data_IF_997594040819
#
_entry.id   IF_997594040819
#
_cell.length_a   1.000
_cell.length_b   1.000
_cell.length_c   1.000
_cell.angle_alpha   90.00
_cell.angle_beta   90.00
_cell.angle_gamma   90.00
#
_symmetry.space_group_name_H-M   'P 1'
#
loop_
_entity.id
_entity.type
_entity.pdbx_description
1 polymer ?
#
# COMPACT_ATOMS: atom_id res chain seq x y z
N UNK A 1 14.07 -4.77 -9.13
CA UNK A 1 12.99 -4.13 -9.22
C UNK A 1 13.09 -3.42 -7.46
N UNK A 2 12.71 -2.46 -7.24
CA UNK A 2 12.60 -1.64 -6.44
C UNK A 2 11.22 -1.86 -5.08
N UNK A 3 10.28 -2.12 -5.35
CA UNK A 3 8.98 -2.94 -4.45
C UNK A 3 9.57 -3.53 -3.94
N UNK A 4 10.30 -5.24 -4.46
CA UNK A 4 10.75 -6.25 -4.09
C UNK A 4 11.57 -5.47 -2.82
N UNK A 5 12.30 -4.22 -2.70
CA UNK A 5 13.62 -4.51 -1.38
C UNK A 5 12.53 -3.52 -0.42
N UNK A 6 11.26 -3.26 -0.46
CA UNK A 6 10.10 -2.46 0.53
C UNK A 6 9.87 -2.99 1.55
N UNK A 7 10.50 -3.19 2.69
CA UNK A 7 9.70 -4.25 4.00
C UNK A 7 9.15 -3.86 4.82
N UNK A 8 9.04 -2.03 4.74
CA UNK A 8 8.43 -1.01 5.40
C UNK A 8 8.47 0.28 4.99
N UNK A 9 7.83 0.53 5.73
CA UNK A 9 8.02 2.19 5.25
C UNK A 9 8.93 3.28 5.41
N UNK A 10 9.61 2.76 6.41
CA UNK A 10 11.33 3.26 6.50
C UNK A 10 11.66 3.39 5.57
N UNK A 11 11.51 2.21 4.72
CA UNK A 11 12.52 1.77 3.50
C UNK A 11 12.80 3.37 2.26
N UNK A 12 11.32 3.99 2.05
CA UNK A 12 11.05 5.25 1.71
C UNK A 12 12.17 6.50 1.92
N UNK A 13 12.84 6.59 3.06
CA UNK A 13 13.41 7.51 3.87
C UNK A 13 14.72 7.62 2.79
N UNK A 14 14.70 6.91 2.44
CA UNK A 14 16.49 6.29 1.69
C UNK A 14 16.24 6.97 -0.24
N UNK A 15 14.83 6.49 -0.74
CA UNK A 15 15.21 6.87 -2.28
C UNK A 15 15.10 8.27 -2.72
N UNK A 16 15.83 8.20 -3.32
CA UNK A 16 15.87 9.88 -4.24
C UNK A 16 14.81 10.00 -4.88
N UNK A 17 14.52 11.01 -5.56
CA UNK A 17 13.28 11.31 -6.11
C UNK A 17 12.92 10.51 -7.43
N UNK A 18 14.13 9.76 -8.35
CA UNK A 18 13.74 9.10 -9.42
C UNK A 18 13.63 7.95 -8.64
N UNK A 19 13.64 7.44 -7.56
CA UNK A 19 13.73 6.18 -7.51
C UNK A 19 12.66 6.26 -6.76
N UNK A 20 11.50 7.33 -6.35
CA UNK A 20 10.28 7.25 -5.66
C UNK A 20 9.72 7.27 -6.69
N UNK A 21 10.17 7.62 -8.33
CA UNK A 21 9.03 8.06 -9.10
C UNK A 21 8.68 6.43 -9.78
N UNK A 22 9.87 5.60 -9.39
CA UNK A 22 9.86 4.50 -10.18
C UNK A 22 9.25 3.48 -9.50
N UNK A 23 9.24 3.47 -8.05
CA UNK A 23 8.48 3.07 -7.13
C UNK A 23 7.19 2.83 -7.10
N UNK A 24 6.76 4.37 -7.45
CA UNK A 24 5.37 4.23 -8.08
C UNK A 24 4.75 3.95 -8.98
N UNK A 25 5.46 3.88 -10.26
CA UNK A 25 5.15 2.94 -11.38
C UNK A 25 5.13 1.84 -11.03
N UNK A 26 5.87 1.02 -10.25
CA UNK A 26 5.84 -0.60 -9.67
C UNK A 26 4.41 -0.66 -8.95
N UNK A 27 4.51 -0.22 -7.91
CA UNK A 27 3.22 0.01 -7.25
C UNK A 27 1.87 -0.32 -8.24
N UNK A 28 1.67 1.10 -9.38
CA UNK A 28 0.52 1.01 -10.05
C UNK A 28 0.48 -0.50 -11.09
N UNK A 29 1.70 -0.96 -11.49
CA UNK A 29 2.18 -2.46 -11.93
C UNK A 29 1.47 -3.43 -11.46
N UNK A 30 1.82 -3.65 -9.98
CA UNK A 30 1.22 -4.71 -9.10
C UNK A 30 -0.56 -4.32 -8.63
N UNK A 31 -0.49 -3.04 -8.77
CA UNK A 31 -2.08 -3.04 -8.27
C UNK A 31 -3.04 -3.44 -9.73
N UNK A 32 -2.39 -3.00 -10.69
CA UNK A 32 -3.37 -3.34 -11.73
C UNK A 32 -3.58 -5.04 -12.40
N UNK A 33 -2.21 -5.61 -11.90
CA UNK A 33 -2.20 -7.03 -12.18
C UNK A 33 -2.51 -7.64 -11.00
N UNK A 34 -2.81 -7.16 -9.96
CA UNK A 34 -3.44 -7.66 -8.92
C UNK A 34 -5.03 -7.76 -9.16
N UNK A 35 -5.41 -6.60 -9.35
CA UNK A 35 -6.87 -6.24 -9.32
C UNK A 35 -7.14 -7.27 -10.65
N UNK A 36 -6.87 -7.02 -12.00
CA UNK A 36 -7.55 -7.89 -13.10
C UNK A 36 -7.66 -9.53 -12.46
N UNK A 37 -7.17 -9.93 -11.74
CA UNK A 37 -7.15 -11.15 -11.02
C UNK A 37 -8.26 -11.47 -10.01
N UNK A 38 -7.90 -10.22 -9.28
CA UNK A 38 -8.66 -10.60 -7.79
C UNK A 38 -9.78 -9.47 -7.94
N UNK A 39 -10.28 -8.57 -8.76
CA UNK A 39 -11.27 -7.66 -8.92
C UNK A 39 -10.78 -6.86 -7.30
N UNK A 40 -11.35 -5.50 -7.57
CA UNK A 40 -11.38 -4.76 -6.75
C UNK A 40 -11.35 -3.54 -7.11
N UNK A 41 -10.61 -2.41 -6.61
CA UNK A 41 -10.74 -1.18 -6.47
C UNK A 41 -10.01 -0.31 -7.53
N UNK A 42 -10.30 -0.25 -8.66
CA UNK A 42 -9.09 0.05 -9.43
C UNK A 42 -8.25 1.49 -9.52
N UNK A 43 -9.49 2.49 -10.10
CA UNK A 43 -9.40 4.25 -10.16
C UNK A 43 -8.67 4.60 -9.24
N UNK A 44 -9.67 4.75 -7.85
CA UNK A 44 -9.16 4.53 -6.77
C UNK A 44 -7.66 4.76 -6.15
N UNK A 45 -7.17 3.49 -5.81
CA UNK A 45 -6.19 3.12 -5.93
C UNK A 45 -4.95 3.53 -6.77
N UNK A 46 -5.21 3.74 -8.15
CA UNK A 46 -4.54 4.10 -9.09
C UNK A 46 -4.01 5.57 -8.78
N UNK A 47 -5.25 6.29 -8.10
CA UNK A 47 -5.07 7.84 -7.83
C UNK A 47 -4.19 8.25 -7.03
N UNK A 48 -4.54 7.20 -5.94
CA UNK A 48 -3.70 7.32 -4.55
C UNK A 48 -2.50 7.02 -4.63
N UNK A 49 -1.85 6.96 -5.67
CA UNK A 49 -0.62 5.93 -5.77
C UNK A 49 0.22 7.12 -5.56
N UNK A 50 0.56 7.77 -5.91
CA UNK A 50 2.03 9.17 -5.75
C UNK A 50 1.91 9.81 -4.45
N UNK A 51 -0.06 9.72 -3.76
CA UNK A 51 0.15 10.80 -2.54
C UNK A 51 0.43 9.53 -1.06
N UNK A 52 0.05 8.37 -1.66
CA UNK A 52 0.64 7.47 -0.54
C UNK A 52 1.79 7.00 -0.65
N UNK A 53 2.81 7.36 -1.46
CA UNK A 53 4.41 7.14 -1.44
C UNK A 53 4.55 8.60 -0.93
N UNK A 54 4.33 9.52 -0.91
CA UNK A 54 4.55 10.72 -0.49
C UNK A 54 3.99 10.95 0.86
N UNK A 55 3.45 10.32 1.45
CA UNK A 55 3.01 10.33 2.89
C UNK A 55 4.21 9.30 3.79
N UNK A 56 4.51 8.29 2.92
CA UNK A 56 5.05 7.25 3.74
C UNK A 56 6.46 8.09 3.68
N UNK A 57 7.12 8.21 2.52
CA UNK A 57 8.13 9.44 2.37
C UNK A 57 8.82 10.24 3.56
N UNK A 58 7.41 10.85 3.94
CA UNK A 58 7.55 12.07 4.88
C UNK A 58 7.40 11.83 6.50
N UNK A 59 6.11 11.04 6.52
CA UNK A 59 5.74 10.45 7.54
C UNK A 59 5.99 9.29 8.07
N UNK A 60 6.30 8.74 9.45
CA UNK A 60 6.89 7.68 9.90
C UNK A 60 5.52 6.37 10.08
N UNK A 61 4.92 6.28 9.57
CA UNK A 61 4.20 4.96 9.77
C UNK A 61 4.49 3.86 10.31
N UNK A 62 4.09 3.44 11.36
CA UNK A 62 2.61 3.85 11.96
C UNK A 62 2.34 4.46 13.44
N UNK A 63 3.86 5.08 13.60
CA UNK A 63 3.55 5.91 14.69
C UNK A 63 3.11 7.22 14.23
N UNK A 64 3.45 7.96 13.06
CA UNK A 64 2.02 8.60 12.38
C UNK A 64 1.09 8.07 11.99
N UNK A 65 0.31 7.87 12.88
CA UNK A 65 -1.36 7.23 11.80
C UNK A 65 -1.78 8.20 10.61
N UNK A 66 -2.01 6.72 9.42
CA UNK A 66 -2.47 7.26 8.10
C UNK A 66 -4.02 7.06 8.28
N UNK A 67 -4.93 7.91 8.57
CA UNK A 67 -6.28 7.65 8.16
C UNK A 67 -7.21 7.32 7.00
N UNK A 68 -7.63 6.76 6.04
CA UNK A 68 -8.21 6.56 4.86
C UNK A 68 -10.09 6.39 5.10
N UNK A 69 -10.13 7.45 4.24
CA UNK A 69 -12.05 7.43 4.22
C UNK A 69 -12.63 6.44 3.46
N UNK A 70 -13.04 5.59 4.20
CA UNK A 70 -13.85 4.16 3.16
C UNK A 70 -12.63 3.14 3.47
N UNK A 71 -11.30 3.59 2.87
CA UNK A 71 -9.96 2.84 2.62
C UNK A 71 -10.09 2.27 1.43
N UNK A 72 -11.05 2.59 0.16
CA UNK A 72 -10.90 1.49 -1.06
C UNK A 72 -9.42 2.29 -1.97
N UNK A 73 -8.90 3.13 -1.49
CA UNK A 73 -8.00 3.62 -2.48
C UNK A 73 -6.45 3.18 -1.28
N UNK A 74 -6.75 2.06 -0.49
CA UNK A 74 -5.18 1.95 0.19
C UNK A 74 -4.59 0.85 0.03
N UNK A 75 -4.50 0.26 -1.46
CA UNK A 75 -3.19 -0.71 -2.15
C UNK A 75 -2.25 -0.42 -1.91
N UNK A 76 -1.83 0.92 -1.91
CA UNK A 76 -0.64 0.79 -2.24
C UNK A 76 -0.34 1.60 -0.58
N UNK A 77 -0.55 1.52 0.00
CA UNK A 77 -0.17 1.72 1.56
C UNK A 77 -0.21 0.26 2.27
N UNK A 78 -1.47 -1.02 1.85
CA UNK A 78 -1.03 -2.14 2.08
C UNK A 78 0.11 -3.19 1.48
N UNK A 79 0.69 -2.34 0.16
CA UNK A 79 2.20 -3.15 -0.54
C UNK A 79 3.29 -2.44 0.14
N UNK A 80 3.18 -1.08 1.02
CA UNK A 80 4.19 -0.49 1.37
C UNK A 80 4.83 -0.87 2.95
N UNK A 81 3.27 -1.28 3.31
CA UNK A 81 3.40 -1.81 4.79
C UNK A 81 3.57 -2.89 5.49
N UNK A 82 4.36 -3.93 4.80
CA UNK A 82 4.58 -5.39 5.34
C UNK A 82 3.84 -6.50 4.69
N UNK A 83 2.61 -5.95 4.01
CA UNK A 83 1.48 -6.86 3.38
C UNK A 83 1.35 -7.53 2.34
N UNK A 84 3.12 -7.21 1.23
CA UNK A 84 3.17 -6.86 -0.20
C UNK A 84 2.97 -8.45 -0.45
N UNK A 85 3.44 -9.54 0.23
CA UNK A 85 3.78 -10.82 -0.02
C UNK A 85 2.39 -11.51 0.13
N UNK A 86 1.14 -10.95 0.41
CA UNK A 86 -0.31 -11.23 0.87
C UNK A 86 -1.12 -10.77 -0.22
N UNK A 87 -0.58 -9.40 -0.85
CA UNK A 87 -1.73 -8.48 -1.73
C UNK A 87 -2.03 -9.86 -2.85
N UNK A 88 -1.73 -10.69 -2.94
CA UNK A 88 -2.50 -11.44 -3.80
C UNK A 88 -3.93 -12.01 -3.59
N UNK A 89 -3.77 -11.65 -2.46
CA UNK A 89 -5.08 -12.55 -1.80
C UNK A 89 -5.80 -11.25 -1.62
N UNK A 90 -5.78 -10.45 -2.16
CA UNK A 90 -6.76 -9.11 -1.77
C UNK A 90 -7.81 -9.08 -2.16
N UNK A 91 -9.27 -9.79 -1.30
CA UNK A 91 -10.39 -9.51 -1.20
C UNK A 91 -10.98 -11.22 -1.66
N UNK A 92 -9.76 -11.94 -1.11
CA UNK A 92 -10.14 -13.23 -1.39
C UNK A 92 -10.31 -13.40 -0.02
N UNK A 93 -11.21 -14.84 0.17
CA UNK A 93 -11.69 -15.30 0.95
C UNK A 93 -10.60 -15.52 1.76
N UNK A 94 -10.56 -15.27 3.42
CA UNK A 94 -9.40 -15.35 4.12
C UNK A 94 -8.12 -14.62 3.61
N UNK A 95 -8.23 -14.13 2.66
CA UNK A 95 -7.19 -13.28 2.12
C UNK A 95 -6.84 -11.59 3.17
N UNK A 96 -6.22 -10.67 2.23
CA UNK A 96 -6.06 -9.56 2.89
C UNK A 96 -7.53 -8.70 2.18
N UNK A 97 -8.06 -7.94 3.57
CA UNK A 97 -9.04 -7.14 3.26
C UNK A 97 -9.03 -6.25 1.96
N UNK A 98 -9.80 -5.73 0.93
CA UNK A 98 -9.82 -5.01 0.08
C UNK A 98 -9.91 -3.49 0.82
N UNK A 99 -10.21 -3.39 1.71
CA UNK A 99 -10.85 -2.06 2.71
C UNK A 99 -9.31 -2.17 4.01
N UNK A 100 -9.45 -0.83 4.53
CA UNK A 100 -9.11 -0.85 6.09
C UNK A 100 -9.57 -1.73 6.94
N UNK A 101 -8.50 -2.54 8.11
CA UNK A 101 -9.63 -3.33 8.78
C UNK A 101 -9.17 -3.61 10.16
N UNK A 102 -9.66 -3.28 11.11
CA UNK A 102 -9.20 -3.07 12.36
C UNK A 102 -9.06 -4.71 12.66
N UNK A 103 -7.84 -4.80 13.15
CA UNK A 103 -8.39 -6.66 13.88
C UNK A 103 -7.19 -6.40 14.89
N UNK A 104 -7.96 -6.63 16.04
CA UNK A 104 -7.15 -6.53 17.42
C UNK A 104 -6.15 -5.01 16.64
N UNK A 105 -4.83 -5.64 18.27
CA UNK A 105 -3.97 -4.23 18.12
C UNK A 105 -3.18 -4.34 17.07
N UNK A 106 -2.85 -5.49 16.45
CA UNK A 106 -2.47 -5.70 15.43
C UNK A 106 -2.63 -4.97 14.54
N UNK A 107 -3.76 -4.46 14.42
CA UNK A 107 -4.34 -3.77 13.36
C UNK A 107 -4.13 -2.16 13.36
N UNK A 108 -3.33 -1.69 13.96
CA UNK A 108 -2.88 -0.68 13.94
C UNK A 108 -2.72 -0.42 12.04
N UNK A 109 -1.77 -1.33 11.59
CA UNK A 109 -1.19 -1.45 10.41
C UNK A 109 -2.69 -1.69 9.34
N UNK A 110 -3.67 -1.90 9.49
CA UNK A 110 -4.50 -2.23 8.88
C UNK A 110 -5.40 -0.55 9.01
N UNK A 111 -5.44 0.00 9.92
CA UNK A 111 -6.36 1.40 9.84
C UNK A 111 -5.80 2.41 9.71
N UNK A 112 -4.04 2.65 9.56
CA UNK A 112 -3.69 3.50 9.44
C UNK A 112 -2.66 3.05 7.77
#
# INVERSE_FOLDING_TARGET
MLLSQIEGPQDLKQLSQEELEQLALELRDEIISTTASTGGHLASSLGAVELIVALHRVFDSPRDRILFDVGHQAYAHKLLTGRRDLFHTIRQQGGLSGFTKEIGRASCRERV
#
